data_IF_760639946135
#
_entry.id   IF_760639946135
#
_cell.length_a   1.000
_cell.length_b   1.000
_cell.length_c   1.000
_cell.angle_alpha   90.00
_cell.angle_beta   90.00
_cell.angle_gamma   90.00
#
_symmetry.space_group_name_H-M   'P 1'
#
loop_
_entity.id
_entity.type
_entity.pdbx_description
1 polymer ?
#
# COMPACT_ATOMS: atom_id res chain seq x y z
N UNK A 1 -3.73 23.88 6.92
CA UNK A 1 -3.34 22.88 7.59
C UNK A 1 -2.92 21.59 6.16
N UNK A 2 -1.59 21.57 5.48
CA UNK A 2 -1.18 20.79 4.51
C UNK A 2 -1.35 19.27 5.01
N UNK A 3 -2.39 18.41 3.70
CA UNK A 3 -2.63 16.83 4.01
C UNK A 3 -1.67 16.21 4.55
N UNK A 4 -0.37 16.48 4.06
CA UNK A 4 0.78 15.84 4.23
C UNK A 4 1.17 16.00 5.99
N UNK A 5 1.04 17.26 6.53
CA UNK A 5 1.34 17.31 7.64
C UNK A 5 0.34 16.54 8.60
N UNK A 6 -0.85 16.36 7.91
CA UNK A 6 -1.74 15.54 9.31
C UNK A 6 -1.31 13.95 8.97
N UNK A 7 -1.04 13.34 7.91
CA UNK A 7 -0.74 12.01 7.39
C UNK A 7 1.09 12.25 8.22
N UNK A 8 1.75 12.41 8.69
CA UNK A 8 2.88 12.59 9.07
C UNK A 8 2.67 12.74 11.11
N UNK A 9 1.87 13.34 10.94
CA UNK A 9 1.37 13.36 12.35
C UNK A 9 0.77 12.12 13.16
N UNK A 10 0.77 11.11 12.55
CA UNK A 10 -0.23 10.06 12.67
C UNK A 10 1.02 8.95 12.72
N UNK A 11 1.91 9.24 12.42
CA UNK A 11 2.85 8.02 11.76
C UNK A 11 3.49 7.36 13.78
N UNK A 12 3.48 6.30 13.67
CA UNK A 12 4.32 5.42 15.01
C UNK A 12 3.44 5.73 15.97
N UNK A 13 1.94 5.89 15.98
CA UNK A 13 0.87 5.71 16.65
C UNK A 13 0.11 4.36 17.04
N UNK A 14 1.09 3.68 18.31
CA UNK A 14 0.49 2.82 18.51
C UNK A 14 -0.90 1.58 18.84
N UNK A 15 -1.37 2.88 19.07
CA UNK A 15 -3.42 2.63 19.11
C UNK A 15 -4.12 1.77 17.18
N UNK A 16 -3.42 1.93 16.60
CA UNK A 16 -3.81 1.65 15.10
C UNK A 16 -2.63 1.25 14.16
N UNK A 17 -3.28 0.70 12.54
CA UNK A 17 -2.80 0.62 11.84
C UNK A 17 -3.21 1.29 10.96
N UNK A 18 -2.65 2.64 10.08
CA UNK A 18 -3.38 3.04 8.99
C UNK A 18 -2.92 2.66 7.70
N UNK A 19 -4.23 2.83 6.97
CA UNK A 19 -4.04 1.95 5.56
C UNK A 19 -4.34 3.10 4.64
N UNK A 20 -3.21 3.64 3.68
CA UNK A 20 -3.78 5.00 2.92
C UNK A 20 -3.45 3.72 1.08
N UNK A 21 -5.04 4.28 0.63
CA UNK A 21 -4.81 3.60 -0.66
C UNK A 21 -4.90 4.02 -1.44
N UNK A 22 -3.56 4.41 -2.88
CA UNK A 22 -3.47 5.52 -3.53
C UNK A 22 -3.28 5.01 -5.04
N UNK A 23 -4.25 5.99 -6.12
CA UNK A 23 -4.12 5.53 -7.25
C UNK A 23 -2.50 6.51 -7.96
N UNK A 24 -1.79 5.31 -7.89
CA UNK A 24 -0.31 5.76 -8.62
C UNK A 24 -0.68 6.69 -9.55
N UNK A 25 -1.44 5.96 -10.64
CA UNK A 25 -1.52 6.84 -12.04
C UNK A 25 -2.43 8.13 -12.17
N UNK A 26 -2.93 8.14 -11.02
CA UNK A 26 -3.49 9.28 -10.74
C UNK A 26 -2.63 10.63 -9.70
N UNK A 27 -1.48 9.92 -8.97
CA UNK A 27 -0.46 10.92 -8.38
C UNK A 27 0.70 11.35 -9.29
N UNK A 28 0.70 10.32 -9.84
CA UNK A 28 2.24 10.18 -10.59
C UNK A 28 1.87 11.73 -12.13
N UNK A 29 0.46 11.75 -12.37
CA UNK A 29 -0.09 12.67 -13.12
C UNK A 29 0.10 14.36 -12.35
N UNK A 30 -0.03 14.40 -11.27
CA UNK A 30 -0.06 15.38 -10.62
C UNK A 30 1.09 16.52 -10.84
N UNK A 31 0.61 17.72 -10.76
CA UNK A 31 2.25 18.85 -11.35
C UNK A 31 2.96 18.95 -10.41
N UNK A 32 3.13 18.36 -9.19
CA UNK A 32 3.98 18.18 -8.29
C UNK A 32 3.65 16.32 -7.92
N UNK A 33 4.52 15.84 -8.08
CA UNK A 33 3.98 14.09 -8.24
C UNK A 33 4.80 14.01 -6.23
N UNK A 34 3.56 13.32 -5.65
CA UNK A 34 3.39 13.49 -4.22
C UNK A 34 4.05 11.88 -3.87
N UNK A 35 4.03 11.10 -5.35
CA UNK A 35 4.55 9.40 -4.60
C UNK A 35 5.81 8.88 -3.77
N UNK A 36 6.39 9.62 -4.56
CA UNK A 36 8.07 9.99 -3.86
C UNK A 36 7.91 10.15 -1.95
N UNK A 37 7.31 11.09 -2.12
CA UNK A 37 7.08 11.32 -0.49
C UNK A 37 6.34 10.50 0.16
N UNK A 38 5.20 9.86 -0.21
CA UNK A 38 4.50 9.00 0.55
C UNK A 38 4.74 7.51 0.72
N UNK A 39 5.79 7.14 -0.53
CA UNK A 39 6.74 6.27 0.01
C UNK A 39 7.59 6.08 0.94
N UNK A 40 8.13 7.48 1.31
CA UNK A 40 9.33 7.90 2.19
C UNK A 40 8.83 7.83 3.30
N UNK A 41 7.23 8.39 4.06
CA UNK A 41 7.03 8.58 4.80
C UNK A 41 6.61 7.56 5.31
N UNK A 42 5.74 6.44 4.46
CA UNK A 42 5.40 5.27 5.08
C UNK A 42 6.00 4.09 5.59
N UNK A 43 5.86 3.78 6.79
CA UNK A 43 6.03 2.36 7.34
C UNK A 43 6.60 1.14 6.38
N UNK A 44 5.45 1.16 5.41
CA UNK A 44 4.98 -0.31 4.55
C UNK A 44 4.47 0.37 3.69
N UNK A 45 5.21 -0.10 2.39
CA UNK A 45 4.44 0.29 1.09
C UNK A 45 4.24 -0.89 0.25
N UNK A 46 3.01 -1.40 -0.35
CA UNK A 46 2.95 -2.44 -1.26
C UNK A 46 2.24 -1.84 -2.62
N UNK A 47 3.19 -2.04 -3.80
CA UNK A 47 2.21 -2.09 -5.14
C UNK A 47 1.68 -2.97 -5.32
N UNK A 48 0.37 -2.81 -6.00
CA UNK A 48 -0.72 -3.91 -6.04
C UNK A 48 -0.88 -3.82 -7.84
N UNK A 49 -1.05 -5.42 -8.39
CA UNK A 49 -1.77 -5.22 -9.63
C UNK A 49 -2.48 -6.41 -9.66
N UNK A 50 -4.05 -5.60 -10.34
CA UNK A 50 -4.80 -6.25 -10.41
C UNK A 50 -4.89 -7.19 -11.61
N UNK A 51 -5.89 -8.31 -11.65
CA UNK A 51 -5.57 -9.29 -13.26
C UNK A 51 -7.12 -9.56 -12.71
N UNK A 52 -7.61 -9.87 -13.89
CA UNK A 52 -9.12 -10.78 -13.88
C UNK A 52 -9.47 -11.85 -12.98
N UNK A 53 -8.75 -12.47 -12.26
CA UNK A 53 -8.94 -13.05 -11.01
C UNK A 53 -7.66 -13.61 -9.97
N UNK A 54 -6.92 -12.42 -10.02
CA UNK A 54 -5.86 -12.41 -9.14
C UNK A 54 -5.51 -10.81 -8.81
N UNK A 55 -4.92 -10.76 -7.58
CA UNK A 55 -4.18 -9.79 -7.34
C UNK A 55 -2.54 -9.99 -6.99
N UNK A 56 -1.70 -9.01 -7.30
CA UNK A 56 -0.32 -9.23 -6.97
C UNK A 56 -0.08 -8.24 -6.03
N UNK A 57 0.63 -8.43 -5.07
CA UNK A 57 1.16 -7.74 -4.04
C UNK A 57 2.16 -7.27 -3.97
N UNK A 58 3.14 -6.69 -4.16
CA UNK A 58 4.76 -6.74 -4.19
C UNK A 58 5.16 -5.62 -2.88
N UNK A 59 6.08 -6.27 -2.36
CA UNK A 59 6.76 -5.40 -1.09
C UNK A 59 7.49 -4.20 -1.66
N UNK A 60 7.24 -3.21 -1.91
CA UNK A 60 7.89 -2.01 -1.85
C UNK A 60 9.11 -1.75 -0.57
N UNK A 61 8.43 -2.06 0.39
CA UNK A 61 9.61 -0.93 1.92
C UNK A 61 8.25 -1.70 2.65
N UNK A 62 9.36 -2.15 3.92
CA UNK A 62 8.85 -2.68 5.44
C UNK A 62 9.60 -2.93 6.27
N UNK A 63 9.26 -3.00 7.37
CA UNK A 63 10.31 -3.57 8.58
C UNK A 63 10.94 -4.71 8.37
N UNK A 64 10.74 -5.26 7.66
CA UNK A 64 11.35 -7.19 7.59
C UNK A 64 12.21 -6.68 6.39
N UNK A 65 13.51 -6.85 6.53
CA UNK A 65 14.11 -7.31 5.02
C UNK A 65 13.94 -8.33 4.05
N UNK A 66 13.63 -9.08 5.23
CA UNK A 66 13.41 -10.74 4.28
C UNK A 66 12.24 -10.91 3.24
N UNK A 67 11.03 -9.29 3.47
CA UNK A 67 9.69 -9.77 2.83
C UNK A 67 9.81 -8.54 1.82
N UNK A 68 10.97 -7.44 1.72
CA UNK A 68 11.34 -6.66 0.58
C UNK A 68 11.58 -7.18 -0.94
N UNK A 69 10.80 -7.09 -1.88
CA UNK A 69 10.96 -7.54 -2.75
C UNK A 69 9.73 -8.19 -3.29
N UNK A 70 9.83 -9.33 -2.13
CA UNK A 70 8.78 -10.41 -2.36
C UNK A 70 7.26 -9.91 -2.92
N UNK A 71 6.53 -10.57 -3.53
CA UNK A 71 5.42 -10.92 -3.86
C UNK A 71 4.48 -12.04 -3.52
N UNK A 72 3.11 -10.91 -2.98
CA UNK A 72 2.15 -12.33 -2.59
C UNK A 72 1.34 -12.63 -3.90
N UNK A 73 0.71 -13.26 -4.25
CA UNK A 73 -0.20 -13.41 -4.97
C UNK A 73 -1.46 -14.39 -4.42
N UNK A 74 -2.95 -13.43 -4.84
CA UNK A 74 -4.04 -13.55 -4.18
C UNK A 74 -4.86 -13.49 -5.21
N UNK A 75 -5.14 -15.42 -5.36
CA UNK A 75 -6.18 -16.03 -6.47
C UNK A 75 -7.91 -15.78 -5.67
N UNK A 76 -8.86 -15.10 -6.57
CA UNK A 76 -9.70 -14.43 -6.80
C UNK A 76 -10.63 -15.92 -5.57
N UNK A 77 -10.17 -17.25 -6.37
CA UNK A 77 -10.85 -18.57 -6.15
C UNK A 77 -10.26 -18.89 -4.23
N UNK A 78 -9.55 -18.52 -3.92
CA UNK A 78 -9.06 -18.58 -2.70
C UNK A 78 -9.97 -17.79 -1.66
N UNK A 79 -9.97 -16.63 -2.22
CA UNK A 79 -11.02 -15.23 -1.25
C UNK A 79 -12.43 -15.57 -1.52
N UNK A 80 -12.86 -16.04 -2.21
CA UNK A 80 -14.48 -16.87 -2.52
C UNK A 80 -14.67 -18.17 -1.35
N UNK A 81 -13.39 -19.40 -1.33
CA UNK A 81 -14.14 -20.17 -0.35
C UNK A 81 -14.02 -19.19 0.98
N UNK A 82 -13.52 -18.40 1.38
CA UNK A 82 -13.92 -18.06 2.54
C UNK A 82 -14.98 -17.18 3.03
N UNK A 83 -15.42 -16.51 2.04
CA UNK A 83 -17.12 -15.75 2.04
C UNK A 83 -18.29 -16.87 1.72
N UNK A 84 -18.21 -17.71 1.29
CA UNK A 84 -19.32 -18.75 1.01
C UNK A 84 -19.26 -19.97 2.41
N UNK A 85 -18.91 -19.59 3.42
CA UNK A 85 -18.81 -20.24 4.81
C UNK A 85 -19.91 -19.31 5.96
#
# INVERSE_FOLDING_TARGET
MDAISELISFLGEKSRIAIFMINKNITEKAPVNPLPFFERIASTVIYTESHPRKAVLRIGKCSSLDLVGKSLVIELDDLLQYWGR
#
